data_IF_235190983057
#
_entry.id   IF_235190983057
#
_cell.length_a   1.000
_cell.length_b   1.000
_cell.length_c   1.000
_cell.angle_alpha   90.00
_cell.angle_beta   90.00
_cell.angle_gamma   90.00
#
_symmetry.space_group_name_H-M   'P 1'
#
loop_
_entity.id
_entity.type
_entity.pdbx_description
1 polymer ?
#
# COMPACT_ATOMS: atom_id res chain seq x y z
N UNK A 1 -14.99 38.74 -21.15
CA UNK A 1 -14.10 38.60 -20.15
C UNK A 1 -14.07 37.30 -20.87
N UNK A 2 -13.22 37.05 -20.89
CA UNK A 2 -12.07 35.56 -21.92
C UNK A 2 -11.81 34.71 -20.78
N UNK A 3 -12.14 33.88 -20.40
CA UNK A 3 -11.65 32.47 -18.91
C UNK A 3 -10.73 31.90 -20.15
N UNK A 4 -9.34 32.01 -20.23
CA UNK A 4 -8.50 31.15 -20.61
C UNK A 4 -7.93 30.23 -19.40
N UNK A 5 -9.16 29.09 -19.81
CA UNK A 5 -9.00 27.71 -19.14
C UNK A 5 -7.43 26.84 -19.65
N UNK A 6 -6.39 27.67 -19.07
CA UNK A 6 -5.19 26.67 -19.15
C UNK A 6 -5.53 24.95 -18.54
N UNK A 7 -5.90 24.53 -19.02
CA UNK A 7 -5.88 22.73 -19.25
C UNK A 7 -4.37 22.54 -19.39
N UNK A 8 -3.73 22.44 -18.84
CA UNK A 8 -1.91 21.85 -18.53
C UNK A 8 -2.68 21.00 -19.11
N UNK A 9 -2.36 20.06 -20.21
CA UNK A 9 -2.23 18.68 -20.50
C UNK A 9 -1.53 17.79 -19.88
N UNK A 10 -1.51 17.23 -18.65
CA UNK A 10 -0.27 16.91 -17.50
C UNK A 10 0.09 15.76 -18.55
N UNK A 11 1.24 15.66 -18.63
CA UNK A 11 2.25 14.75 -18.90
C UNK A 11 1.56 13.27 -18.26
N UNK A 12 1.36 12.41 -18.99
CA UNK A 12 0.80 11.07 -18.73
C UNK A 12 1.64 10.46 -17.54
N UNK A 13 1.54 10.71 -16.36
CA UNK A 13 2.46 10.29 -15.15
C UNK A 13 2.22 8.77 -15.06
N UNK A 14 3.14 8.32 -15.92
CA UNK A 14 3.39 6.76 -15.65
C UNK A 14 3.73 5.97 -14.57
N UNK A 15 3.01 5.31 -14.07
CA UNK A 15 2.98 4.63 -13.10
C UNK A 15 3.94 3.85 -12.80
N UNK A 16 5.41 3.99 -12.33
CA UNK A 16 6.22 2.30 -11.70
C UNK A 16 6.81 1.83 -10.77
N UNK A 17 7.32 1.03 -10.66
CA UNK A 17 7.80 0.60 -9.67
C UNK A 17 8.97 1.24 -8.95
N UNK A 18 8.89 1.59 -7.93
CA UNK A 18 9.80 1.97 -7.13
C UNK A 18 11.10 0.76 -6.60
N UNK A 19 9.51 -0.25 -5.83
CA UNK A 19 10.62 -1.04 -5.63
C UNK A 19 9.38 -2.52 -5.28
N UNK A 20 10.24 -3.35 -5.67
CA UNK A 20 9.30 -4.81 -5.25
C UNK A 20 10.65 -5.75 -4.60
N UNK A 21 9.90 -6.40 -3.84
CA UNK A 21 10.61 -7.10 -2.92
C UNK A 21 9.43 -8.41 -2.70
N UNK A 22 10.57 -9.78 -2.49
CA UNK A 22 10.37 -11.12 -2.02
C UNK A 22 9.53 -10.82 -0.82
N UNK A 23 8.88 -11.98 -0.34
CA UNK A 23 7.94 -12.32 1.16
C UNK A 23 9.05 -11.98 2.28
N UNK A 24 10.50 -12.34 1.73
CA UNK A 24 11.71 -12.24 2.93
C UNK A 24 12.64 -10.96 2.46
N UNK A 25 12.14 -10.23 1.64
CA UNK A 25 12.62 -8.50 1.63
C UNK A 25 14.00 -8.05 0.79
N UNK A 26 14.00 -8.94 0.23
CA UNK A 26 15.07 -9.26 -0.82
C UNK A 26 14.54 -8.80 -2.21
N UNK A 27 15.09 -7.76 -2.92
CA UNK A 27 14.34 -6.83 -3.96
C UNK A 27 14.55 -7.53 -5.40
N UNK A 28 13.46 -7.53 -5.62
CA UNK A 28 13.06 -8.42 -6.80
C UNK A 28 13.58 -7.56 -8.07
N UNK A 29 13.02 -6.00 -7.93
CA UNK A 29 12.97 -5.09 -9.22
C UNK A 29 13.04 -3.50 -8.20
N UNK A 30 13.59 -2.32 -8.80
CA UNK A 30 13.47 -1.17 -8.20
C UNK A 30 14.60 -1.27 -7.22
N UNK A 31 14.74 -0.33 -6.14
CA UNK A 31 15.43 -0.16 -5.18
C UNK A 31 14.57 0.70 -4.20
N UNK A 32 15.58 0.21 -2.59
CA UNK A 32 15.09 1.24 -1.53
C UNK A 32 15.28 2.56 -1.46
N UNK A 33 16.30 2.74 -2.15
CA UNK A 33 16.68 4.18 -2.52
C UNK A 33 15.84 5.22 -3.36
N UNK A 34 15.40 4.72 -4.46
CA UNK A 34 14.63 4.71 -5.42
C UNK A 34 13.08 5.34 -4.33
N UNK A 35 12.32 4.28 -3.98
CA UNK A 35 11.66 4.71 -2.77
C UNK A 35 11.20 5.36 -1.44
N UNK A 36 12.46 5.70 -1.37
CA UNK A 36 12.99 6.71 -0.36
C UNK A 36 12.88 7.80 -0.65
N UNK A 37 13.99 7.95 -1.91
CA UNK A 37 14.14 9.54 -2.42
C UNK A 37 12.62 9.86 -3.44
N UNK A 38 11.65 9.16 -3.39
CA UNK A 38 9.73 9.15 -4.15
C UNK A 38 9.08 9.47 -2.94
N UNK A 39 9.73 8.97 -1.73
CA UNK A 39 8.54 9.31 -0.63
C UNK A 39 9.16 11.05 -0.09
N UNK A 40 10.27 11.24 -0.31
CA UNK A 40 11.12 12.74 0.25
C UNK A 40 10.59 13.72 -0.73
N UNK A 41 10.40 13.31 -1.97
CA UNK A 41 10.15 14.11 -3.29
C UNK A 41 8.50 14.49 -2.87
N UNK A 42 7.89 13.74 -1.81
CA UNK A 42 6.28 14.15 -1.61
C UNK A 42 5.44 13.45 -2.98
N UNK A 43 6.41 12.73 -3.61
CA UNK A 43 5.99 11.37 -4.98
C UNK A 43 4.53 10.81 -4.33
N UNK A 44 3.03 10.66 -4.79
CA UNK A 44 2.20 9.95 -4.49
C UNK A 44 3.10 8.49 -4.75
N UNK A 45 2.19 7.44 -3.04
CA UNK A 45 3.22 6.23 -2.77
C UNK A 45 1.94 5.51 -3.13
N UNK A 46 1.60 4.05 -3.62
CA UNK A 46 0.91 2.90 -3.49
C UNK A 46 1.53 1.93 -3.08
N UNK A 47 1.16 0.88 -2.28
CA UNK A 47 1.56 -0.38 -2.30
C UNK A 47 0.78 -1.09 -2.36
N UNK A 48 1.29 -2.10 -3.32
CA UNK A 48 0.43 -3.21 -3.76
C UNK A 48 1.04 -4.87 -3.25
N UNK A 49 0.00 -5.60 -2.68
CA UNK A 49 0.02 -7.06 -2.79
C UNK A 49 -0.68 -8.20 -2.89
N UNK A 50 -0.68 -9.46 -2.55
CA UNK A 50 -1.87 -10.21 -3.12
C UNK A 50 -1.18 -11.66 -3.06
N UNK A 51 -2.30 -12.69 -3.46
CA UNK A 51 -1.57 -14.13 -3.29
C UNK A 51 -2.45 -14.63 -4.40
N UNK A 52 -1.92 -16.08 -4.77
CA UNK A 52 -2.11 -16.74 -6.00
C UNK A 52 -2.78 -18.39 -5.24
N UNK A 53 -3.23 -18.33 -5.21
CA UNK A 53 -4.02 -20.14 -4.82
C UNK A 53 -3.70 -21.19 -6.29
N UNK A 54 -4.27 -22.06 -6.12
CA UNK A 54 -4.39 -23.09 -6.91
C UNK A 54 -5.87 -22.81 -7.82
N UNK A 55 -6.59 -21.95 -7.39
CA UNK A 55 -7.88 -21.74 -8.88
C UNK A 55 -7.88 -20.44 -8.78
N UNK A 56 -7.55 -19.24 -7.84
CA UNK A 56 -7.71 -17.82 -7.59
C UNK A 56 -6.55 -17.09 -7.34
N UNK A 57 -6.28 -15.95 -7.72
CA UNK A 57 -5.75 -15.06 -7.25
C UNK A 57 -6.16 -13.79 -6.92
N UNK A 58 -5.57 -13.30 -5.78
CA UNK A 58 -5.95 -11.71 -5.29
C UNK A 58 -4.95 -10.43 -5.42
N UNK A 59 -5.19 -9.27 -5.78
CA UNK A 59 -4.18 -8.52 -5.91
C UNK A 59 -4.97 -6.83 -4.95
N UNK A 60 -4.74 -6.60 -4.11
CA UNK A 60 -4.66 -5.44 -3.62
C UNK A 60 -4.01 -4.50 -3.81
N UNK A 61 -4.54 -3.37 -3.79
CA UNK A 61 -3.83 -1.61 -3.95
C UNK A 61 -4.10 -0.99 -2.73
N UNK A 62 -3.60 -0.24 -2.23
CA UNK A 62 -3.84 0.90 -1.12
C UNK A 62 -2.68 2.34 -1.69
N UNK A 63 -3.30 3.07 -0.98
CA UNK A 63 -2.47 4.17 -0.75
C UNK A 63 -2.47 4.11 0.73
N UNK A 64 -0.57 4.15 1.26
CA UNK A 64 -0.69 4.53 2.75
C UNK A 64 -1.20 6.01 3.37
N UNK A 65 -1.81 5.85 4.16
CA UNK A 65 -2.42 6.89 4.78
C UNK A 65 -1.11 7.68 6.03
N UNK A 66 0.04 6.94 6.11
CA UNK A 66 1.29 7.48 6.79
C UNK A 66 2.76 6.19 6.30
N UNK A 67 3.38 7.02 6.48
CA UNK A 67 5.19 6.54 6.16
C UNK A 67 5.84 6.98 7.06
N UNK A 68 6.91 6.25 7.15
CA UNK A 68 8.37 6.32 7.91
C UNK A 68 9.65 5.75 6.69
N UNK A 69 10.29 6.05 7.24
CA UNK A 69 12.21 5.84 7.08
C UNK A 69 12.41 5.55 7.93
N UNK A 70 13.13 4.10 8.21
CA UNK A 70 13.87 3.80 9.30
C UNK A 70 15.09 3.81 8.53
N UNK A 71 16.12 4.25 9.50
CA UNK A 71 17.50 4.49 9.08
C UNK A 71 18.28 4.15 7.54
N UNK A 72 17.42 4.98 7.37
CA UNK A 72 17.75 5.61 5.34
C UNK A 72 17.25 4.30 4.77
N UNK A 73 17.19 2.78 5.15
CA UNK A 73 17.31 1.99 4.90
C UNK A 73 15.79 0.91 4.28
N UNK A 74 14.82 1.03 5.69
CA UNK A 74 13.41 0.78 5.15
C UNK A 74 12.18 1.58 5.24
N UNK A 75 11.62 1.03 4.93
CA UNK A 75 9.82 1.85 4.60
C UNK A 75 8.88 1.30 5.66
N UNK A 76 8.73 1.97 6.52
CA UNK A 76 7.17 1.56 6.91
C UNK A 76 5.75 2.03 6.40
N UNK A 77 4.60 1.53 6.34
CA UNK A 77 3.28 1.78 5.60
C UNK A 77 2.32 1.79 6.87
N UNK A 78 1.43 2.89 6.96
CA UNK A 78 0.38 1.89 7.99
C UNK A 78 -0.99 2.28 6.05
N UNK A 79 -1.92 1.49 6.50
CA UNK A 79 -3.24 1.77 5.64
C UNK A 79 -4.45 2.08 6.44
N UNK A 80 -5.18 3.26 5.53
CA UNK A 80 -6.44 3.37 7.02
C UNK A 80 -7.17 2.27 6.74
N UNK A 81 -8.01 1.91 8.33
CA UNK A 81 -8.63 0.71 8.21
C UNK A 81 -9.76 0.15 7.59
N UNK A 82 -9.54 -1.24 7.04
CA UNK A 82 -10.52 -1.71 6.23
C UNK A 82 -11.72 -2.48 6.61
N UNK A 83 -12.93 -2.25 6.26
CA UNK A 83 -14.03 -2.90 6.52
C UNK A 83 -14.06 -3.97 5.64
N UNK A 84 -14.27 -5.67 6.80
CA UNK A 84 -13.89 -6.48 5.05
C UNK A 84 -15.15 -6.88 4.66
N UNK A 85 -15.67 -7.47 3.75
CA UNK A 85 -16.16 -7.33 2.45
C UNK A 85 -15.83 -9.23 2.56
N UNK A 86 -17.28 -10.11 2.16
CA UNK A 86 -17.14 -11.11 1.89
C UNK A 86 -16.75 -11.44 -0.02
N UNK A 87 -15.86 -12.12 -0.13
CA UNK A 87 -15.65 -12.25 -1.72
C UNK A 87 -16.16 -13.78 -1.65
N UNK A 88 -16.99 -13.80 -3.59
CA UNK A 88 -17.16 -14.80 -3.59
C UNK A 88 -16.98 -14.69 -5.01
N UNK A 89 -15.97 -16.41 -4.66
CA UNK A 89 -15.29 -16.66 -5.78
C UNK A 89 -15.69 -17.51 -7.12
N UNK A 90 -17.14 -17.94 -7.09
CA UNK A 90 -17.49 -18.45 -8.43
C UNK A 90 -18.02 -17.31 -9.02
N UNK A 91 -18.92 -16.39 -8.65
CA UNK A 91 -18.99 -14.97 -9.08
C UNK A 91 -18.01 -13.94 -9.47
N UNK A 92 -17.41 -14.09 -8.51
CA UNK A 92 -16.21 -12.78 -8.62
C UNK A 92 -16.58 -11.72 -8.38
N UNK A 93 -17.79 -11.84 -7.37
CA UNK A 93 -18.63 -10.66 -6.77
C UNK A 93 -18.25 -10.40 -4.87
N UNK A 94 -18.48 -9.59 -4.47
CA UNK A 94 -18.43 -8.68 -3.13
C UNK A 94 -19.19 -8.06 -2.83
N UNK A 95 -19.72 -8.62 -1.46
CA UNK A 95 -20.92 -7.66 -0.65
C UNK A 95 -20.63 -7.52 0.46
N UNK A 96 -21.38 -6.83 1.50
CA UNK A 96 -21.42 -7.08 2.95
C UNK A 96 -22.99 -7.96 3.10
N UNK A 97 -22.90 -8.74 2.80
CA UNK A 97 -24.34 -9.31 3.18
C UNK A 97 -24.61 -9.65 4.51
N UNK A 98 -23.53 -10.06 5.11
CA UNK A 98 -23.07 -10.34 6.55
C UNK A 98 -22.80 -9.33 7.20
N UNK A 99 -23.96 -8.19 7.58
CA UNK A 99 -23.58 -7.19 8.18
C UNK A 99 -22.93 -7.07 9.77
N UNK A 100 -22.67 -8.47 10.25
CA UNK A 100 -21.92 -8.68 11.39
C UNK A 100 -20.23 -8.23 11.88
N UNK A 101 -19.78 -8.11 10.13
CA UNK A 101 -18.70 -7.55 9.45
C UNK A 101 -19.22 -6.17 9.57
N UNK A 102 -19.54 -5.58 9.49
CA UNK A 102 -19.38 -3.96 9.06
C UNK A 102 -18.73 -3.19 10.63
N UNK A 103 -18.93 -3.76 11.64
CA UNK A 103 -18.36 -3.25 12.77
C UNK A 103 -16.81 -3.55 13.02
N UNK A 104 -16.14 -5.00 12.42
CA UNK A 104 -14.66 -5.32 12.05
C UNK A 104 -13.87 -4.54 10.91
N UNK A 105 -13.31 -4.07 11.51
CA UNK A 105 -12.21 -3.82 10.53
C UNK A 105 -10.76 -4.49 10.82
N UNK A 106 -9.95 -4.45 9.94
CA UNK A 106 -8.40 -5.19 10.00
C UNK A 106 -7.69 -3.62 9.69
N UNK A 107 -6.51 -3.66 10.52
CA UNK A 107 -5.44 -2.43 10.37
C UNK A 107 -4.65 -2.78 10.14
N UNK A 108 -3.46 -2.73 9.37
CA UNK A 108 -2.14 -3.11 9.11
C UNK A 108 -1.03 -2.28 9.57
N UNK A 109 0.17 -2.65 9.61
CA UNK A 109 1.80 -2.41 9.15
C UNK A 109 2.14 -2.75 8.04
N UNK A 110 2.72 -2.18 7.51
CA UNK A 110 3.53 -2.73 6.17
C UNK A 110 4.95 -2.48 5.84
N UNK A 111 5.48 -3.49 5.90
CA UNK A 111 7.55 -2.61 5.59
C UNK A 111 7.79 -3.00 4.15
N UNK A 112 9.04 -2.42 4.00
CA UNK A 112 9.78 -2.81 2.90
C UNK A 112 10.33 -4.17 2.69
N UNK A 113 10.67 -4.88 3.72
CA UNK A 113 11.06 -6.23 3.81
C UNK A 113 9.90 -7.41 3.71
N UNK A 114 8.77 -6.99 3.51
CA UNK A 114 7.73 -7.81 2.90
C UNK A 114 7.05 -8.39 4.02
N UNK A 115 7.01 -7.53 5.34
CA UNK A 115 6.37 -7.73 6.57
C UNK A 115 4.88 -7.52 6.36
N UNK A 116 3.95 -7.84 6.30
CA UNK A 116 2.03 -7.64 6.48
C UNK A 116 1.89 -7.82 8.25
N UNK A 117 1.68 -7.12 9.40
CA UNK A 117 1.43 -7.54 10.42
C UNK A 117 -0.23 -7.01 10.73
N UNK A 118 -0.76 -7.38 10.63
CA UNK A 118 -2.65 -7.27 9.85
C UNK A 118 -3.13 -7.93 11.91
N UNK A 119 -4.14 -6.42 12.21
CA UNK A 119 -4.62 -6.82 13.31
C UNK A 119 -6.60 -6.43 13.09
N UNK A 120 -6.92 -7.09 13.88
CA UNK A 120 -8.53 -7.52 13.03
C UNK A 120 -9.09 -6.75 14.49
N UNK A 121 -10.24 -6.19 14.36
CA UNK A 121 -10.71 -5.18 15.70
C UNK A 121 -11.93 -4.54 15.46
N UNK A 122 -12.21 -5.11 16.71
CA UNK A 122 -14.08 -4.74 16.49
C UNK A 122 -14.22 -3.34 17.16
N UNK A 123 -14.91 -2.15 16.24
CA UNK A 123 -15.03 -0.90 16.53
C UNK A 123 -16.17 -0.53 17.73
N UNK A 124 -16.85 -1.76 17.53
CA UNK A 124 -18.08 -1.24 18.84
C UNK A 124 -17.64 -1.68 20.08
N UNK A 125 -16.74 -2.52 20.06
CA UNK A 125 -16.14 -2.89 21.62
C UNK A 125 -14.83 -2.65 22.03
N UNK A 126 -14.12 -1.97 21.41
CA UNK A 126 -12.91 -1.35 21.33
C UNK A 126 -11.63 -2.67 21.51
N UNK A 127 -12.06 -3.28 20.77
CA UNK A 127 -11.04 -4.97 21.44
C UNK A 127 -10.51 -5.42 19.88
N UNK A 128 -8.90 -5.85 20.27
CA UNK A 128 -8.59 -6.66 19.40
C UNK A 128 -9.28 -8.24 18.99
N UNK A 129 -9.94 -8.11 18.24
CA UNK A 129 -10.15 -9.74 18.14
C UNK A 129 -9.23 -10.72 17.57
N UNK A 130 -7.96 -10.16 17.01
CA UNK A 130 -6.96 -11.47 16.74
C UNK A 130 -5.96 -10.56 15.58
N UNK A 131 -4.73 -10.93 16.08
CA UNK A 131 -3.53 -10.87 14.89
C UNK A 131 -2.96 -11.55 13.96
N UNK A 132 -2.70 -11.23 13.08
CA UNK A 132 -2.02 -11.84 11.92
C UNK A 132 -1.46 -11.57 11.38
N UNK A 133 0.07 -12.01 11.33
CA UNK A 133 1.37 -11.21 11.13
C UNK A 133 1.61 -12.25 10.28
N UNK A 134 2.06 -11.95 8.82
CA UNK A 134 1.58 -12.24 7.49
C UNK A 134 3.64 -11.83 6.87
N UNK A 135 3.48 -12.43 5.94
CA UNK A 135 4.62 -11.54 4.94
C UNK A 135 3.78 -12.02 3.22
N UNK A 136 4.86 -10.72 2.66
CA UNK A 136 4.22 -11.02 0.95
C UNK A 136 5.45 -10.56 0.10
N UNK A 137 5.05 -10.84 -1.07
CA UNK A 137 5.62 -9.94 -2.01
C UNK A 137 4.76 -8.57 -2.25
N UNK A 138 5.69 -7.52 -2.18
CA UNK A 138 5.69 -6.18 -2.00
C UNK A 138 6.05 -5.23 -3.13
N UNK A 139 5.43 -4.77 -3.30
CA UNK A 139 5.39 -3.57 -4.41
C UNK A 139 4.95 -2.43 -4.03
N UNK A 140 5.77 -1.36 -4.56
CA UNK A 140 5.84 0.06 -3.96
C UNK A 140 5.90 0.86 -5.60
N UNK A 141 5.02 1.19 -5.62
CA UNK A 141 4.44 2.21 -6.54
C UNK A 141 4.45 3.98 -6.77
N UNK A 142 5.37 4.42 -7.66
CA UNK A 142 5.11 5.36 -7.84
C UNK A 142 4.78 6.22 -9.27
N UNK A 143 4.24 7.36 -8.89
CA UNK A 143 4.17 8.29 -10.64
C UNK A 143 5.48 8.54 -10.80
N UNK A 144 6.26 8.38 -12.21
CA UNK A 144 7.39 8.47 -12.72
C UNK A 144 7.49 9.62 -13.23
N UNK A 145 7.88 10.38 -12.10
CA UNK A 145 8.52 12.10 -11.50
C UNK A 145 9.89 11.90 -11.85
N UNK A 146 10.36 12.35 -12.76
CA UNK A 146 12.31 12.83 -12.57
C UNK A 146 12.52 13.31 -10.71
N UNK A 147 12.40 12.10 -10.08
CA UNK A 147 13.32 12.29 -8.69
C UNK A 147 14.65 13.11 -8.34
N UNK A 148 14.77 14.05 -8.33
CA UNK A 148 16.56 14.29 -7.89
C UNK A 148 16.59 13.34 -6.41
N UNK A 149 17.92 13.15 -6.58
CA UNK A 149 18.40 12.76 -5.22
C UNK A 149 18.30 13.52 -3.66
N UNK A 150 17.35 12.65 -2.77
CA UNK A 150 16.63 14.27 -1.49
C UNK A 150 17.61 13.41 -0.78
N UNK A 151 17.77 14.73 0.49
CA UNK A 151 18.32 14.33 1.70
C UNK A 151 17.33 14.24 2.95
N UNK A 152 17.62 13.72 3.72
CA UNK A 152 16.80 13.06 5.34
C UNK A 152 16.48 14.47 5.31
N UNK A 153 14.89 14.78 6.10
CA UNK A 153 14.44 16.04 6.29
C UNK A 153 15.23 16.78 7.35
N UNK A 154 15.76 16.15 8.66
CA UNK A 154 16.16 16.22 9.82
C UNK A 154 18.10 16.90 9.72
N UNK A 155 18.65 16.29 9.34
CA UNK A 155 20.06 16.46 8.86
C UNK A 155 20.91 17.89 9.45
#
# INVERSE_FOLDING_TARGET
MLFNSCYKNDKSTKIVIALRTDKQGNVIAGSKEQLITSIRNGVDIKVGWGGKGLNHSIEHLAVPIWLSILDETEVVAHLDPQVLSHINWDSLDANYSDTKMLKEEWRVVITSKGTFDAVWYDRELDTVIKRVPQRHVMTWLVKDVKSEKSSPFFN
#
